data_IF_658935320992
#
_entry.id   IF_658935320992
#
_cell.length_a   1.000
_cell.length_b   1.000
_cell.length_c   1.000
_cell.angle_alpha   90.00
_cell.angle_beta   90.00
_cell.angle_gamma   90.00
#
_symmetry.space_group_name_H-M   'P 1'
#
loop_
_entity.id
_entity.type
_entity.pdbx_description
1 polymer ?
#
# COMPACT_ATOMS: atom_id res chain seq x y z
N UNK A 1 -27.96 -8.67 -26.99
CA UNK A 1 -28.86 -9.79 -26.20
C UNK A 1 -29.18 -9.95 -25.13
N UNK A 2 -30.57 -10.48 -25.41
CA UNK A 2 -31.20 -10.28 -24.27
C UNK A 2 -32.22 -11.69 -23.67
N UNK A 3 -32.95 -11.79 -23.07
CA UNK A 3 -33.12 -13.22 -22.21
C UNK A 3 -32.37 -13.95 -22.95
N UNK A 4 -32.78 -15.51 -22.69
CA UNK A 4 -31.54 -16.69 -22.69
C UNK A 4 -31.20 -16.67 -24.07
N UNK A 5 -30.71 -15.66 -25.06
CA UNK A 5 -29.64 -15.52 -26.06
C UNK A 5 -28.22 -15.69 -25.74
N UNK A 6 -27.56 -16.57 -26.65
CA UNK A 6 -26.38 -16.73 -26.64
C UNK A 6 -25.41 -16.12 -27.76
N UNK A 7 -24.67 -15.07 -27.92
CA UNK A 7 -23.88 -14.68 -28.97
C UNK A 7 -22.04 -15.22 -28.47
N UNK A 8 -21.78 -16.36 -29.21
CA UNK A 8 -20.49 -16.38 -29.56
C UNK A 8 -19.78 -15.92 -30.24
N UNK A 9 -18.08 -15.18 -30.36
CA UNK A 9 -18.12 -14.44 -30.93
C UNK A 9 -16.38 -15.14 -31.53
N UNK A 10 -15.81 -15.39 -32.70
CA UNK A 10 -14.45 -16.11 -32.78
C UNK A 10 -13.85 -14.97 -33.66
N UNK A 11 -14.38 -13.89 -34.65
CA UNK A 11 -13.94 -13.09 -35.60
C UNK A 11 -14.49 -11.69 -34.69
N UNK A 12 -14.59 -10.59 -35.36
CA UNK A 12 -14.65 -9.38 -34.84
C UNK A 12 -16.22 -8.99 -34.67
N UNK A 13 -16.97 -8.26 -33.81
CA UNK A 13 -17.95 -8.08 -33.69
C UNK A 13 -18.07 -6.55 -33.28
N UNK A 14 -18.84 -5.63 -33.64
CA UNK A 14 -18.92 -4.36 -32.88
C UNK A 14 -19.38 -4.42 -31.42
N UNK A 15 -19.79 -3.08 -30.72
CA UNK A 15 -20.07 -3.14 -29.41
C UNK A 15 -21.16 -3.92 -28.91
N UNK A 16 -21.09 -4.39 -27.75
CA UNK A 16 -22.51 -5.72 -27.68
C UNK A 16 -22.21 -4.69 -26.60
N UNK A 17 -24.36 -5.23 -26.05
CA UNK A 17 -25.17 -4.68 -25.22
C UNK A 17 -25.28 -6.24 -24.66
N UNK A 18 -25.17 -6.67 -23.38
CA UNK A 18 -25.55 -8.02 -22.79
C UNK A 18 -26.89 -7.32 -21.61
N UNK A 19 -28.46 -7.52 -21.62
CA UNK A 19 -29.20 -7.34 -20.67
C UNK A 19 -29.27 -8.74 -20.15
N UNK A 20 -30.24 -8.43 -18.68
CA UNK A 20 -30.64 -9.68 -18.34
C UNK A 20 -31.03 -11.00 -19.29
N UNK A 21 -30.45 -11.95 -18.36
CA UNK A 21 -30.37 -13.49 -19.04
C UNK A 21 -29.20 -13.18 -20.22
N UNK A 22 -29.28 -12.23 -20.64
CA UNK A 22 -28.34 -12.37 -22.15
C UNK A 22 -26.91 -12.99 -21.95
N UNK A 23 -26.51 -13.47 -23.03
CA UNK A 23 -24.84 -13.99 -22.92
C UNK A 23 -24.12 -14.29 -23.85
N UNK A 24 -23.14 -13.55 -23.69
CA UNK A 24 -22.04 -13.25 -24.93
C UNK A 24 -20.37 -14.12 -24.15
N UNK A 25 -20.00 -14.95 -25.13
CA UNK A 25 -19.18 -15.83 -25.04
C UNK A 25 -18.07 -15.39 -26.59
N UNK A 26 -16.83 -14.90 -25.47
CA UNK A 26 -15.81 -14.28 -26.54
C UNK A 26 -14.70 -15.18 -26.81
N UNK A 27 -14.21 -16.10 -27.47
CA UNK A 27 -13.69 -17.11 -27.86
C UNK A 27 -12.41 -16.53 -27.90
N UNK A 28 -10.67 -17.03 -27.68
CA UNK A 28 -9.42 -16.38 -27.70
C UNK A 28 -9.24 -15.93 -29.00
N UNK A 29 -9.84 -16.39 -30.15
CA UNK A 29 -9.75 -15.60 -31.37
C UNK A 29 -10.45 -14.19 -31.27
N UNK A 30 -11.62 -14.15 -30.74
CA UNK A 30 -12.69 -13.51 -30.88
C UNK A 30 -12.33 -12.06 -30.27
N UNK A 31 -12.74 -10.61 -30.87
CA UNK A 31 -12.99 -9.68 -30.94
C UNK A 31 -14.01 -8.88 -31.07
N UNK A 32 -14.16 -7.92 -30.06
CA UNK A 32 -15.71 -6.84 -29.45
C UNK A 32 -14.86 -5.57 -29.35
N UNK A 33 -15.98 -4.62 -29.75
CA UNK A 33 -16.23 -2.98 -29.35
C UNK A 33 -16.21 -3.17 -28.11
N UNK A 34 -16.56 -2.02 -27.68
CA UNK A 34 -17.48 -1.54 -25.89
C UNK A 34 -18.38 -2.75 -25.47
N UNK A 35 -18.31 -3.34 -24.43
CA UNK A 35 -19.19 -4.10 -23.79
C UNK A 35 -19.80 -3.79 -22.80
N UNK A 36 -21.43 -3.87 -23.14
CA UNK A 36 -22.32 -3.45 -21.20
C UNK A 36 -23.22 -4.30 -20.90
N UNK A 37 -22.89 -4.51 -19.82
CA UNK A 37 -23.89 -5.53 -19.23
C UNK A 37 -25.04 -5.31 -18.15
N UNK A 38 -26.01 -5.28 -18.66
CA UNK A 38 -26.83 -4.85 -18.10
C UNK A 38 -28.02 -6.08 -17.51
N UNK A 39 -27.56 -6.64 -16.35
CA UNK A 39 -27.91 -7.72 -15.99
C UNK A 39 -27.50 -9.12 -16.65
N UNK A 40 -26.67 -8.92 -17.41
CA UNK A 40 -25.92 -9.73 -18.54
C UNK A 40 -24.90 -10.34 -18.08
N UNK A 41 -24.52 -11.38 -18.80
CA UNK A 41 -23.11 -12.65 -18.39
C UNK A 41 -22.14 -12.10 -19.45
N UNK A 42 -21.08 -12.03 -19.79
CA UNK A 42 -20.12 -12.46 -20.89
C UNK A 42 -18.87 -12.91 -19.79
N UNK A 43 -18.22 -14.29 -21.26
CA UNK A 43 -16.96 -14.61 -20.72
C UNK A 43 -16.21 -14.06 -22.09
N UNK A 44 -15.32 -13.45 -21.45
CA UNK A 44 -13.85 -13.07 -22.42
C UNK A 44 -12.62 -13.54 -22.18
N UNK A 45 -12.51 -14.47 -23.44
CA UNK A 45 -11.35 -14.81 -22.93
C UNK A 45 -10.43 -14.60 -24.68
N UNK A 46 -11.07 -13.56 -25.09
CA UNK A 46 -10.33 -13.05 -26.55
C UNK A 46 -10.08 -11.75 -26.00
N UNK A 47 -10.44 -10.61 -26.63
CA UNK A 47 -10.47 -9.00 -26.57
C UNK A 47 -11.92 -8.10 -26.41
N UNK A 48 -11.77 -7.19 -26.09
CA UNK A 48 -12.73 -6.14 -26.08
C UNK A 48 -12.26 -4.99 -25.65
N UNK A 49 -13.63 -3.83 -26.42
CA UNK A 49 -13.19 -2.67 -25.94
C UNK A 49 -13.32 -2.44 -24.31
N UNK A 50 -13.90 -1.25 -24.10
CA UNK A 50 -14.40 -0.82 -22.60
C UNK A 50 -15.37 -1.57 -22.17
N UNK A 51 -15.29 -2.17 -20.71
CA UNK A 51 -16.05 -2.93 -20.59
C UNK A 51 -16.74 -2.11 -19.16
N UNK A 52 -18.03 -2.06 -19.43
CA UNK A 52 -19.52 -1.31 -18.16
C UNK A 52 -20.04 -2.56 -17.69
N UNK A 53 -20.03 -2.67 -16.21
CA UNK A 53 -20.84 -3.66 -15.55
C UNK A 53 -21.68 -2.82 -15.10
N UNK A 54 -22.93 -3.50 -15.39
CA UNK A 54 -23.96 -2.16 -14.75
C UNK A 54 -24.82 -3.73 -13.36
N UNK A 55 -25.83 -2.96 -12.72
CA UNK A 55 -26.49 -4.20 -11.79
C UNK A 55 -26.98 -5.68 -12.13
N UNK A 56 -26.17 -6.30 -11.41
CA UNK A 56 -26.96 -7.90 -11.89
C UNK A 56 -25.97 -8.20 -13.49
N UNK A 57 -25.14 -7.18 -14.03
CA UNK A 57 -24.18 -7.79 -14.70
C UNK A 57 -22.64 -8.54 -14.51
N UNK A 58 -22.31 -9.46 -15.27
CA UNK A 58 -21.16 -10.46 -14.21
C UNK A 58 -20.53 -10.20 -15.95
N UNK A 59 -18.98 -9.87 -15.38
CA UNK A 59 -17.53 -9.98 -16.06
C UNK A 59 -17.33 -11.13 -15.77
N UNK A 60 -16.95 -12.18 -16.63
CA UNK A 60 -15.56 -12.96 -16.16
C UNK A 60 -14.83 -13.75 -17.72
N UNK A 61 -14.06 -14.34 -17.61
CA UNK A 61 -12.72 -14.94 -18.51
C UNK A 61 -11.29 -14.41 -18.51
N UNK A 62 -10.56 -14.97 -19.40
CA UNK A 62 -8.88 -14.67 -19.02
C UNK A 62 -8.48 -14.19 -20.16
N UNK A 63 -9.57 -13.09 -20.89
CA UNK A 63 -8.88 -12.20 -21.88
C UNK A 63 -8.55 -10.88 -21.55
N UNK A 64 -8.38 -9.93 -22.64
CA UNK A 64 -8.32 -8.18 -22.21
C UNK A 64 -9.14 -7.64 -22.46
N UNK A 65 -9.72 -6.53 -21.84
CA UNK A 65 -10.64 -5.36 -21.61
C UNK A 65 -9.92 -4.09 -21.59
N UNK A 66 -10.15 -3.38 -22.54
CA UNK A 66 -9.22 -1.93 -22.46
C UNK A 66 -9.56 -1.43 -22.07
N UNK A 67 -10.38 -1.21 -21.04
CA UNK A 67 -10.83 -0.27 -19.17
C UNK A 67 -12.14 -1.33 -18.75
N UNK A 68 -12.15 -0.89 -17.29
CA UNK A 68 -13.27 -1.89 -16.40
C UNK A 68 -13.88 -0.59 -15.47
N UNK A 69 -15.30 -0.80 -15.45
CA UNK A 69 -16.10 -0.38 -14.08
C UNK A 69 -16.91 -0.66 -13.89
N UNK A 70 -17.02 -1.39 -12.89
CA UNK A 70 -17.89 -2.47 -12.15
C UNK A 70 -18.27 -1.32 -11.38
N UNK A 71 -19.94 -0.87 -12.15
CA UNK A 71 -20.82 0.04 -11.60
C UNK A 71 -21.49 -0.50 -10.31
N UNK A 72 -22.21 -0.36 -9.57
CA UNK A 72 -22.85 -0.75 -8.14
C UNK A 72 -23.78 -2.10 -8.59
N UNK A 73 -23.32 -3.17 -7.56
CA UNK A 73 -24.79 -4.10 -8.54
C UNK A 73 -23.65 -5.25 -9.81
N UNK A 74 -22.78 -4.62 -10.36
CA UNK A 74 -21.88 -5.02 -10.94
C UNK A 74 -21.16 -6.04 -10.43
N UNK A 75 -20.63 -7.36 -11.25
CA UNK A 75 -19.31 -8.56 -10.69
C UNK A 75 -18.71 -8.36 -11.71
N UNK A 76 -17.26 -8.45 -11.37
CA UNK A 76 -16.20 -8.75 -12.16
C UNK A 76 -16.15 -10.12 -11.04
N UNK A 77 -15.53 -11.65 -11.94
CA UNK A 77 -15.40 -12.70 -11.80
C UNK A 77 -14.14 -13.15 -12.76
N UNK A 78 -13.01 -12.54 -12.42
CA UNK A 78 -11.91 -13.06 -13.66
C UNK A 78 -11.99 -14.99 -13.95
N UNK A 79 -11.47 -15.14 -14.33
CA UNK A 79 -11.17 -16.42 -15.22
C UNK A 79 -12.10 -17.18 -15.55
N UNK A 80 -11.70 -18.42 -15.95
CA UNK A 80 -13.04 -19.42 -16.25
C UNK A 80 -12.89 -20.07 -14.91
N UNK A 81 -12.53 -20.27 -13.36
CA UNK A 81 -12.13 -20.99 -12.39
C UNK A 81 -11.14 -21.91 -12.28
N UNK A 82 -9.67 -21.40 -12.05
CA UNK A 82 -9.29 -20.38 -11.74
C UNK A 82 -8.27 -19.08 -12.80
N UNK A 83 -8.20 -18.10 -12.86
CA UNK A 83 -7.53 -17.61 -14.10
C UNK A 83 -7.71 -16.21 -13.81
N UNK A 84 -6.63 -15.20 -14.88
CA UNK A 84 -6.28 -14.19 -14.36
C UNK A 84 -7.24 -13.25 -16.05
N UNK A 85 -7.95 -12.03 -15.67
CA UNK A 85 -8.66 -11.04 -16.62
C UNK A 85 -7.16 -10.14 -16.17
N UNK A 86 -7.31 -9.78 -17.90
CA UNK A 86 -6.37 -8.55 -17.89
C UNK A 86 -7.64 -7.00 -18.71
N UNK A 87 -6.87 -5.99 -17.70
CA UNK A 87 -7.15 -4.17 -18.37
C UNK A 87 -6.53 -4.06 -18.57
N UNK A 88 -6.57 -3.74 -19.96
CA UNK A 88 -5.24 -2.71 -20.87
C UNK A 88 -4.66 -1.55 -20.18
N UNK A 89 -6.24 -0.69 -19.70
CA UNK A 89 -6.38 0.64 -18.99
C UNK A 89 -6.17 0.23 -17.85
N UNK A 90 -7.02 1.58 -16.87
CA UNK A 90 -7.18 1.65 -16.01
C UNK A 90 -9.08 1.30 -15.34
N UNK A 91 -9.24 0.84 -14.22
CA UNK A 91 -10.20 -0.22 -13.51
C UNK A 91 -10.62 0.93 -12.45
N UNK A 92 -12.09 0.40 -12.35
CA UNK A 92 -13.00 1.25 -10.86
C UNK A 92 -14.10 0.43 -10.89
N UNK A 93 -13.97 0.01 -9.45
CA UNK A 93 -15.17 -0.27 -8.40
C UNK A 93 -15.99 0.57 -7.91
N UNK A 94 -17.30 0.48 -7.98
CA UNK A 94 -17.98 1.40 -7.24
C UNK A 94 -18.45 0.91 -6.23
N UNK A 95 -18.87 1.64 -5.22
CA UNK A 95 -19.40 1.17 -3.87
C UNK A 95 -20.52 0.26 -4.49
N UNK A 96 -20.80 -1.23 -3.56
CA UNK A 96 -21.35 -2.13 -3.79
C UNK A 96 -21.53 -3.18 -5.14
N UNK A 97 -20.44 -2.40 -6.00
CA UNK A 97 -19.84 -3.65 -6.88
C UNK A 97 -19.53 -4.96 -6.43
N UNK A 98 -18.75 -5.78 -7.19
CA UNK A 98 -18.58 -7.24 -6.65
C UNK A 98 -17.33 -7.67 -7.20
N UNK A 99 -16.42 -7.85 -6.91
CA UNK A 99 -15.23 -8.32 -7.30
C UNK A 99 -15.20 -10.11 -6.57
N UNK A 100 -15.71 -10.89 -7.21
CA UNK A 100 -15.74 -12.56 -7.03
C UNK A 100 -14.69 -13.19 -7.50
N UNK A 101 -13.98 -14.14 -6.47
CA UNK A 101 -12.87 -14.48 -6.68
C UNK A 101 -12.62 -16.04 -6.15
N UNK A 102 -12.25 -17.01 -6.94
CA UNK A 102 -12.47 -18.48 -6.50
C UNK A 102 -10.92 -18.74 -6.00
N UNK A 103 -10.47 -19.73 -4.81
CA UNK A 103 -9.79 -20.04 -4.87
C UNK A 103 -9.53 -21.02 -5.35
N UNK A 104 -8.55 -22.26 -6.48
CA UNK A 104 -8.53 -23.05 -6.68
C UNK A 104 -8.65 -24.42 -5.70
N UNK A 105 -9.14 -25.39 -6.10
CA UNK A 105 -9.28 -26.84 -5.26
C UNK A 105 -8.20 -27.33 -4.86
N UNK A 106 -6.73 -27.06 -5.31
CA UNK A 106 -5.32 -27.25 -4.93
C UNK A 106 -4.80 -26.19 -3.61
N UNK A 107 -5.70 -25.40 -3.84
CA UNK A 107 -5.67 -23.96 -2.51
C UNK A 107 -4.28 -23.40 -3.48
N UNK A 108 -3.48 -23.59 -4.54
CA UNK A 108 -1.91 -22.90 -4.77
C UNK A 108 -2.36 -21.93 -5.78
N UNK A 109 -3.65 -21.62 -6.36
CA UNK A 109 -4.08 -20.31 -7.43
C UNK A 109 -5.28 -19.53 -6.30
N UNK A 110 -5.41 -18.47 -6.90
CA UNK A 110 -6.98 -17.87 -7.26
C UNK A 110 -7.01 -17.40 -8.36
N UNK A 111 -8.05 -16.66 -8.64
CA UNK A 111 -8.32 -15.94 -9.62
C UNK A 111 -7.78 -14.09 -9.36
N UNK A 112 -7.44 -13.80 -10.33
CA UNK A 112 -6.56 -12.23 -9.96
C UNK A 112 -7.08 -11.62 -11.26
N UNK A 113 -7.14 -10.08 -11.27
CA UNK A 113 -7.43 -9.25 -12.30
C UNK A 113 -5.97 -8.49 -12.26
N UNK A 114 -5.86 -8.48 -13.48
CA UNK A 114 -3.61 -7.97 -13.65
C UNK A 114 -4.32 -6.01 -14.45
N UNK A 115 -4.30 -5.28 -13.95
CA UNK A 115 -4.00 -3.99 -14.61
C UNK A 115 -3.10 -3.24 -14.80
N UNK A 116 -3.55 -2.72 -16.35
CA UNK A 116 -2.12 -2.00 -16.56
C UNK A 116 -1.94 -0.07 -16.36
N UNK A 117 -2.99 -0.07 -15.96
CA UNK A 117 -3.12 1.13 -15.31
C UNK A 117 -3.76 1.57 -14.39
N UNK A 118 -4.16 2.32 -13.21
CA UNK A 118 -5.05 2.82 -12.09
C UNK A 118 -5.90 1.71 -11.89
N UNK A 119 -6.18 1.29 -10.37
CA UNK A 119 -7.18 1.20 -9.92
C UNK A 119 -8.15 1.82 -9.18
N UNK A 120 -9.08 2.36 -8.94
CA UNK A 120 -9.93 3.06 -7.76
C UNK A 120 -10.95 2.57 -7.43
N UNK A 121 -10.72 2.01 -6.00
CA UNK A 121 -11.82 1.10 -5.39
C UNK A 121 -12.65 2.21 -4.75
N UNK A 122 -14.01 2.60 -4.74
CA UNK A 122 -15.01 3.49 -3.96
C UNK A 122 -15.60 2.65 -3.08
N UNK A 123 -15.17 1.54 -2.99
CA UNK A 123 -16.24 0.81 -1.82
C UNK A 123 -16.63 -0.43 -2.17
N UNK A 124 -16.43 -1.26 -3.18
CA UNK A 124 -16.57 -2.64 -3.72
C UNK A 124 -16.64 -3.92 -2.52
N UNK A 125 -17.24 -4.76 -2.66
CA UNK A 125 -16.93 -6.17 -1.87
C UNK A 125 -15.87 -6.99 -2.72
N UNK A 126 -15.41 -7.37 -2.06
CA UNK A 126 -14.47 -9.11 -2.61
C UNK A 126 -15.09 -10.21 -2.10
N UNK A 127 -15.81 -11.17 -2.77
CA UNK A 127 -16.10 -12.35 -2.40
C UNK A 127 -15.30 -12.96 -2.73
N UNK A 128 -15.36 -14.45 -1.55
CA UNK A 128 -14.11 -15.30 -2.28
C UNK A 128 -14.91 -16.45 -1.81
N UNK A 129 -14.52 -17.70 -2.82
CA UNK A 129 -15.26 -19.12 -3.17
C UNK A 129 -14.40 -20.17 -3.45
N UNK A 130 -14.31 -21.21 -3.30
CA UNK A 130 -14.20 -22.45 -4.24
C UNK A 130 -14.26 -22.16 -5.39
N UNK A 131 -13.15 -22.99 -6.32
CA UNK A 131 -13.44 -23.03 -7.85
C UNK A 131 -14.48 -23.71 -7.85
N UNK A 132 -15.47 -23.92 -8.77
CA UNK A 132 -16.50 -25.07 -9.00
C UNK A 132 -18.12 -24.64 -7.73
N UNK A 133 -17.33 -23.90 -6.63
CA UNK A 133 -18.02 -23.63 -5.35
C UNK A 133 -19.40 -22.50 -6.06
N UNK A 134 -20.73 -22.91 -5.81
CA UNK A 134 -21.77 -21.49 -5.83
C UNK A 134 -21.53 -20.72 -4.34
N UNK A 135 -21.07 -21.66 -3.31
CA UNK A 135 -21.44 -20.85 -1.94
C UNK A 135 -20.34 -20.07 -1.31
N UNK A 136 -19.73 -19.32 -0.29
CA UNK A 136 -18.65 -18.72 0.29
C UNK A 136 -18.42 -20.26 0.62
N UNK A 137 -17.26 -19.99 1.54
CA UNK A 137 -15.77 -20.99 2.03
C UNK A 137 -16.92 -21.66 2.83
N UNK A 138 -16.47 -23.10 2.95
CA UNK A 138 -17.39 -24.24 4.50
C UNK A 138 -15.75 -23.88 5.58
N UNK A 139 -16.46 -24.17 6.67
CA UNK A 139 -15.83 -23.82 8.00
C UNK A 139 -14.46 -25.15 7.75
N UNK A 140 -14.94 -26.59 6.98
CA UNK A 140 -13.57 -27.12 6.80
C UNK A 140 -12.39 -26.24 5.84
N UNK A 141 -12.94 -25.80 5.13
CA UNK A 141 -12.10 -25.29 3.79
C UNK A 141 -11.33 -23.95 4.01
N UNK A 142 -12.20 -23.34 4.97
CA UNK A 142 -11.22 -21.68 5.73
C UNK A 142 -10.53 -22.68 6.38
N UNK A 143 -10.22 -24.12 7.46
CA UNK A 143 -8.89 -24.01 7.89
C UNK A 143 -7.78 -24.47 6.61
N UNK A 144 -8.15 -25.11 6.23
CA UNK A 144 -7.31 -25.10 4.93
C UNK A 144 -6.42 -24.08 4.53
N UNK A 145 -7.26 -23.44 4.54
CA UNK A 145 -6.70 -21.54 3.95
C UNK A 145 -5.87 -20.88 4.89
N UNK A 146 -6.07 -21.71 6.34
CA UNK A 146 -5.46 -20.75 7.26
C UNK A 146 -3.56 -20.36 7.19
N UNK A 147 -3.45 -19.19 7.03
CA UNK A 147 -2.10 -18.53 7.21
C UNK A 147 -1.57 -18.37 5.78
N UNK A 148 -2.72 -18.82 4.55
CA UNK A 148 -2.67 -18.47 2.96
C UNK A 148 -3.12 -17.38 2.88
N UNK A 149 -2.14 -16.78 1.47
CA UNK A 149 -2.77 -15.25 0.55
C UNK A 149 -2.21 -15.49 -0.51
N UNK A 150 -3.29 -15.05 -1.15
CA UNK A 150 -3.62 -15.00 -2.17
C UNK A 150 -3.75 -13.48 -3.19
N UNK A 151 -2.73 -13.23 -4.34
CA UNK A 151 -3.11 -12.09 -4.64
C UNK A 151 -4.09 -12.26 -5.79
N UNK A 152 -5.11 -11.29 -5.68
CA UNK A 152 -6.30 -10.84 -6.39
C UNK A 152 -6.35 -9.98 -6.79
N UNK A 153 -5.30 -8.88 -6.98
CA UNK A 153 -5.60 -7.67 -8.08
C UNK A 153 -3.89 -7.14 -8.08
N UNK A 154 -3.65 -7.04 -9.24
CA UNK A 154 -2.46 -5.94 -9.31
C UNK A 154 -2.87 -5.23 -9.94
N UNK A 155 -2.09 -4.24 -10.27
CA UNK A 155 -1.66 -2.83 -10.49
C UNK A 155 -0.54 -2.23 -11.17
N UNK A 156 -0.36 -2.00 -12.65
CA UNK A 156 1.59 -1.34 -12.99
C UNK A 156 0.90 0.10 -12.52
N UNK A 157 -0.15 0.87 -12.41
CA UNK A 157 -0.38 2.02 -11.96
C UNK A 157 -0.22 2.01 -10.33
N UNK A 158 -1.54 2.56 -10.09
CA UNK A 158 -1.63 3.00 -8.55
C UNK A 158 -3.16 2.35 -7.82
N UNK A 159 -3.40 1.63 -7.17
CA UNK A 159 -4.33 1.17 -6.44
C UNK A 159 -5.17 1.96 -5.68
N UNK A 160 -5.94 3.46 -5.60
CA UNK A 160 -6.46 3.91 -4.95
C UNK A 160 -7.83 3.62 -3.77
N UNK A 161 -8.23 4.42 -3.05
CA UNK A 161 -8.77 3.35 -1.75
C UNK A 161 -8.96 2.19 -1.31
N UNK A 162 -10.08 1.62 -1.08
CA UNK A 162 -10.20 0.66 -0.59
C UNK A 162 -11.86 -0.51 -0.86
N UNK A 163 -11.45 -1.96 -1.09
CA UNK A 163 -12.80 -2.48 -1.41
C UNK A 163 -13.61 -2.04 0.36
N UNK A 164 -14.92 -2.33 0.58
CA UNK A 164 -15.49 -2.17 2.15
C UNK A 164 -15.20 -3.27 2.57
N UNK A 165 -15.61 -4.39 2.05
CA UNK A 165 -15.37 -5.50 2.68
C UNK A 165 -14.74 -7.14 2.04
N UNK A 166 -14.47 -7.62 2.38
CA UNK A 166 -14.44 -9.00 1.93
C UNK A 166 -15.34 -10.32 2.81
N UNK A 167 -16.03 -10.91 1.83
CA UNK A 167 -17.07 -11.75 2.56
C UNK A 167 -16.37 -13.52 2.11
N UNK A 168 -16.45 -14.69 2.71
CA UNK A 168 -17.48 -14.44 4.00
C UNK A 168 -16.72 -14.24 5.16
N UNK A 169 -17.70 -13.58 6.17
CA UNK A 169 -17.18 -13.19 7.62
C UNK A 169 -17.34 -14.54 8.37
N UNK A 170 -16.56 -15.00 9.42
CA UNK A 170 -16.52 -16.45 10.20
C UNK A 170 -15.98 -15.76 11.48
N UNK A 171 -16.24 -16.14 12.68
CA UNK A 171 -15.98 -16.05 13.99
C UNK A 171 -14.03 -16.46 14.61
N UNK A 172 -13.56 -17.20 14.10
CA UNK A 172 -12.34 -17.83 14.40
C UNK A 172 -11.49 -17.25 13.06
N UNK A 173 -11.37 -17.83 12.03
CA UNK A 173 -10.52 -17.40 10.43
C UNK A 173 -11.41 -16.58 9.89
N UNK A 174 -10.85 -15.73 9.23
CA UNK A 174 -11.59 -14.90 8.88
C UNK A 174 -10.65 -14.30 7.23
N UNK A 175 -11.08 -14.09 6.18
CA UNK A 175 -11.10 -13.34 5.09
C UNK A 175 -9.85 -12.25 5.44
N UNK A 176 -8.61 -11.58 5.08
CA UNK A 176 -9.02 -10.24 5.52
C UNK A 176 -8.23 -9.78 4.09
N UNK A 177 -8.10 -8.30 3.46
CA UNK A 177 -7.42 -7.61 2.90
C UNK A 177 -6.48 -7.19 2.92
N UNK A 178 -5.24 -7.46 2.47
CA UNK A 178 -3.85 -6.95 2.76
C UNK A 178 -3.66 -6.05 1.16
N UNK A 179 -3.04 -4.74 1.85
CA UNK A 179 -2.78 -4.00 0.34
C UNK A 179 -1.39 -3.47 0.52
N UNK A 180 -1.17 -3.57 -0.56
CA UNK A 180 1.11 -3.44 -0.74
C UNK A 180 0.88 -1.66 -0.52
N UNK A 181 2.38 -1.60 0.11
CA UNK A 181 2.81 -0.32 0.58
C UNK A 181 3.36 0.90 -0.19
N UNK A 182 3.12 0.28 -1.69
CA UNK A 182 3.46 1.06 -2.44
C UNK A 182 2.59 1.16 -3.59
N UNK A 183 1.17 0.36 -3.32
CA UNK A 183 -0.46 0.30 -4.02
C UNK A 183 -0.07 -0.50 -5.52
N UNK A 184 1.01 -1.21 -5.91
CA UNK A 184 0.48 -2.14 -6.77
C UNK A 184 -0.71 -3.40 -6.78
N UNK A 185 -0.65 -3.70 -5.51
CA UNK A 185 -1.50 -4.90 -5.20
C UNK A 185 -2.09 -5.12 -4.35
N UNK A 186 -3.26 -5.90 -4.35
CA UNK A 186 -4.21 -6.35 -3.53
C UNK A 186 -4.31 -7.33 -3.68
N UNK A 187 -4.35 -8.33 -2.05
CA UNK A 187 -4.07 -9.47 -1.29
C UNK A 187 -5.08 -9.94 -0.85
N UNK A 188 -5.97 -11.47 -0.66
CA UNK A 188 -6.89 -11.71 0.18
C UNK A 188 -5.42 -12.71 1.16
N UNK A 189 -5.63 -12.88 2.77
CA UNK A 189 -5.07 -13.60 3.76
C UNK A 189 -6.55 -14.01 4.77
N UNK A 190 -5.72 -15.26 4.92
CA UNK A 190 -6.77 -16.21 6.13
C UNK A 190 -5.96 -15.88 7.30
N UNK A 191 -6.65 -14.98 8.43
CA UNK A 191 -5.94 -15.23 9.55
C UNK A 191 -6.65 -15.47 10.97
N UNK A 192 -6.63 -15.84 11.86
CA UNK A 192 -7.64 -15.54 12.92
C UNK A 192 -8.08 -14.48 13.10
N UNK A 193 -9.55 -13.80 13.70
CA UNK A 193 -9.98 -12.53 13.98
C UNK A 193 -9.14 -12.56 15.18
N UNK A 194 -10.08 -10.94 15.27
CA UNK A 194 -9.12 -10.45 16.68
C UNK A 194 -9.38 -11.23 17.83
N UNK A 195 -11.22 -11.11 17.99
CA UNK A 195 -11.24 -12.17 19.52
C UNK A 195 -10.41 -13.65 19.57
N UNK A 196 -10.39 -14.34 18.73
CA UNK A 196 -9.55 -15.33 18.60
C UNK A 196 -8.20 -15.23 18.58
N UNK A 197 -7.58 -13.73 18.35
CA UNK A 197 -6.43 -13.66 18.57
C UNK A 197 -6.32 -13.20 20.31
N UNK A 198 -7.25 -12.58 20.95
CA UNK A 198 -7.27 -12.31 22.05
C UNK A 198 -7.21 -13.21 23.04
N UNK A 199 -8.07 -14.49 22.76
CA UNK A 199 -8.45 -15.53 23.71
C UNK A 199 -7.42 -16.29 23.56
N UNK A 200 -6.42 -16.71 22.26
CA UNK A 200 -5.16 -17.13 22.45
C UNK A 200 -3.91 -16.84 23.06
N UNK A 201 -3.94 -15.38 22.97
CA UNK A 201 -3.22 -14.68 23.95
C UNK A 201 -3.23 -14.73 25.25
N UNK A 202 -4.60 -14.86 25.73
CA UNK A 202 -5.19 -15.15 27.18
C UNK A 202 -4.67 -16.57 27.74
N UNK A 203 -4.36 -17.28 27.36
CA UNK A 203 -4.63 -18.79 27.01
C UNK A 203 -3.41 -18.99 27.19
N UNK A 204 -2.46 -18.08 26.26
CA UNK A 204 -0.88 -18.20 26.77
C UNK A 204 -0.35 -17.58 28.02
N UNK A 205 -0.72 -16.63 28.10
CA UNK A 205 -0.59 -15.79 29.37
C UNK A 205 -0.57 -16.63 30.73
N UNK A 206 -1.74 -17.68 30.93
CA UNK A 206 -2.35 -18.33 31.46
C UNK A 206 -1.49 -19.58 31.83
N UNK A 207 -0.66 -20.01 30.41
CA UNK A 207 -0.04 -21.33 30.80
C UNK A 207 1.72 -20.38 31.31
N UNK A 208 1.70 -19.61 30.75
CA UNK A 208 3.17 -19.07 30.86
C UNK A 208 3.04 -18.50 32.48
N UNK A 209 2.16 -18.56 33.17
CA UNK A 209 1.84 -18.28 34.77
C UNK A 209 1.51 -19.26 35.64
N UNK A 210 0.88 -20.74 35.03
CA UNK A 210 0.78 -22.02 35.58
C UNK A 210 2.38 -22.10 35.55
N UNK A 211 3.05 -22.49 34.55
CA UNK A 211 4.58 -22.67 34.41
C UNK A 211 5.46 -22.48 35.71
N UNK A 212 5.34 -20.35 35.77
CA UNK A 212 5.93 -19.80 36.57
C UNK A 212 5.73 -20.20 38.09
N UNK A 213 4.42 -20.59 38.63
CA UNK A 213 3.92 -21.39 39.61
C UNK A 213 4.10 -22.66 39.73
N UNK A 214 4.50 -23.83 38.59
CA UNK A 214 4.99 -24.86 38.79
C UNK A 214 6.60 -24.81 39.19
N UNK A 215 7.25 -23.58 38.87
CA UNK A 215 8.93 -23.20 38.86
C UNK A 215 8.70 -23.17 40.30
N UNK A 216 8.42 -22.34 41.08
CA UNK A 216 8.01 -21.61 42.65
C UNK A 216 7.72 -22.57 43.25
N UNK A 217 7.35 -23.73 42.79
CA UNK A 217 6.75 -25.22 43.87
C UNK A 217 8.10 -25.88 43.54
N UNK A 218 8.56 -26.32 42.53
CA UNK A 218 9.41 -26.91 42.97
C UNK A 218 10.89 -26.50 43.51
N UNK A 219 10.87 -25.02 43.58
CA UNK A 219 12.27 -24.37 44.23
C UNK A 219 11.25 -24.84 45.85
N UNK A 220 10.44 -24.15 46.09
CA UNK A 220 9.87 -24.71 47.86
C UNK A 220 10.27 -26.12 47.78
N UNK A 221 9.94 -27.09 47.18
CA UNK A 221 10.26 -28.36 47.77
C UNK A 221 11.68 -29.00 47.49
N UNK A 222 12.35 -28.16 47.75
CA UNK A 222 13.93 -28.14 47.78
C UNK A 222 15.02 -28.78 46.57
N UNK A 223 14.41 -28.97 45.80
CA UNK A 223 15.25 -29.29 44.74
C UNK A 223 16.60 -28.14 44.64
N UNK A 224 17.52 -28.90 44.10
CA UNK A 224 18.59 -27.91 43.64
C UNK A 224 18.43 -26.63 42.34
N UNK A 225 18.68 -25.11 43.12
CA UNK A 225 18.34 -23.94 42.39
C UNK A 225 18.67 -24.21 41.03
N UNK A 226 19.29 -24.59 40.77
CA UNK A 226 19.91 -25.14 39.49
C UNK A 226 19.06 -26.07 38.53
N UNK A 227 18.77 -27.16 39.08
CA UNK A 227 17.53 -28.35 38.31
C UNK A 227 16.35 -27.54 38.28
N UNK A 228 15.65 -26.47 39.22
CA UNK A 228 14.45 -26.05 39.15
C UNK A 228 14.60 -24.78 38.25
N UNK A 229 15.31 -24.48 37.92
CA UNK A 229 15.49 -23.36 37.01
C UNK A 229 15.80 -24.05 35.84
N UNK A 230 16.45 -24.83 35.61
CA UNK A 230 16.68 -26.07 34.02
C UNK A 230 15.01 -26.29 33.76
N UNK A 231 14.81 -27.01 34.58
CA UNK A 231 13.05 -27.24 34.55
C UNK A 231 11.77 -26.22 33.76
N UNK A 232 12.41 -24.81 34.54
CA UNK A 232 11.33 -23.88 34.38
C UNK A 232 11.93 -23.64 32.94
N UNK A 233 12.96 -23.06 32.68
CA UNK A 233 13.60 -22.97 31.29
C UNK A 233 13.33 -23.87 30.12
N UNK A 234 13.23 -25.20 30.67
CA UNK A 234 12.81 -26.15 29.63
C UNK A 234 11.03 -26.32 29.24
N UNK A 235 10.00 -25.97 30.34
CA UNK A 235 8.74 -25.61 30.52
C UNK A 235 8.52 -24.11 29.36
N UNK A 236 9.17 -23.52 29.55
CA UNK A 236 9.36 -22.09 29.04
C UNK A 236 9.74 -22.29 27.36
N UNK A 237 10.11 -22.84 27.34
CA UNK A 237 11.15 -23.60 25.60
C UNK A 237 10.21 -24.69 25.26
N UNK A 238 9.14 -25.05 25.50
CA UNK A 238 8.23 -25.67 25.11
C UNK A 238 6.83 -24.96 24.97
N UNK A 239 6.76 -24.06 25.87
CA UNK A 239 5.51 -23.30 25.34
C UNK A 239 5.87 -22.34 24.40
N UNK A 240 6.91 -21.63 23.97
CA UNK A 240 7.49 -20.96 23.01
C UNK A 240 7.22 -21.96 21.73
N UNK A 241 7.66 -23.21 21.72
CA UNK A 241 7.45 -24.33 20.77
C UNK A 241 6.33 -24.13 20.30
N UNK A 242 4.80 -24.50 21.39
CA UNK A 242 3.79 -23.78 21.37
C UNK A 242 3.33 -22.86 20.59
N UNK A 243 3.98 -21.85 20.74
CA UNK A 243 3.50 -20.37 20.43
C UNK A 243 3.96 -20.26 19.17
N UNK A 244 5.11 -20.89 18.88
CA UNK A 244 5.89 -21.17 17.46
C UNK A 244 4.71 -21.41 16.50
N UNK A 245 4.28 -22.98 17.16
CA UNK A 245 3.18 -23.47 16.41
C UNK A 245 2.02 -22.88 15.77
N UNK A 246 1.49 -21.99 16.84
CA UNK A 246 0.41 -21.60 17.21
C UNK A 246 0.67 -20.39 15.93
N UNK A 247 1.72 -19.27 16.27
CA UNK A 247 1.47 -17.92 16.61
C UNK A 247 2.25 -16.82 16.02
N UNK A 248 3.08 -16.89 15.15
CA UNK A 248 3.94 -15.85 14.80
C UNK A 248 3.28 -14.53 14.28
N UNK A 249 2.32 -14.37 14.40
CA UNK A 249 1.11 -13.53 14.05
C UNK A 249 -0.05 -12.45 14.92
N UNK A 250 0.90 -13.15 16.84
CA UNK A 250 0.02 -12.36 17.37
C UNK A 250 0.45 -10.66 17.42
N UNK A 251 1.52 -10.46 17.39
CA UNK A 251 2.30 -9.20 17.67
C UNK A 251 1.82 -8.89 16.32
N UNK A 252 1.71 -9.08 15.44
CA UNK A 252 1.45 -8.19 14.38
C UNK A 252 0.36 -7.06 14.45
N UNK A 253 0.24 -6.12 14.28
CA UNK A 253 -0.60 -4.78 14.73
C UNK A 253 -1.01 -4.39 13.06
N UNK A 254 -0.43 -3.94 12.24
CA UNK A 254 -0.41 -3.01 11.08
C UNK A 254 -0.41 -4.04 10.19
N UNK A 255 -1.34 -3.63 8.69
CA UNK A 255 -1.08 -4.29 7.52
C UNK A 255 0.18 -4.87 7.26
N UNK A 256 1.79 -3.89 7.08
CA UNK A 256 2.80 -3.85 6.85
C UNK A 256 3.26 -5.03 7.45
N UNK A 257 3.18 -4.89 9.31
CA UNK A 257 3.06 -5.96 9.94
C UNK A 257 2.89 -7.50 9.73
N UNK A 258 1.39 -7.41 9.30
CA UNK A 258 1.27 -8.63 9.55
C UNK A 258 1.81 -9.55 7.64
N UNK A 259 1.78 -8.44 6.89
CA UNK A 259 2.87 -8.72 5.27
C UNK A 259 3.68 -9.30 5.46
N UNK A 260 4.40 -8.76 6.75
CA UNK A 260 6.13 -9.06 6.93
C UNK A 260 6.57 -10.39 7.65
N UNK A 261 5.09 -10.36 8.73
CA UNK A 261 5.13 -11.71 9.64
C UNK A 261 4.70 -12.78 8.51
N UNK A 262 4.03 -12.56 7.59
CA UNK A 262 4.15 -13.55 6.49
C UNK A 262 4.87 -14.38 5.77
N UNK A 263 5.73 -13.24 5.20
CA UNK A 263 6.48 -13.40 4.43
C UNK A 263 8.26 -14.33 5.07
N UNK A 264 8.16 -13.84 6.86
CA UNK A 264 9.24 -14.76 7.87
C UNK A 264 8.46 -15.91 7.86
N UNK A 265 7.61 -16.09 7.57
CA UNK A 265 6.82 -17.55 7.74
C UNK A 265 7.01 -18.40 6.93
N UNK A 266 7.38 -18.06 5.12
CA UNK A 266 7.47 -18.85 4.49
C UNK A 266 8.70 -19.71 4.11
N UNK A 267 9.74 -18.90 5.17
CA UNK A 267 11.23 -19.29 5.67
C UNK A 267 11.56 -20.19 6.00
N UNK A 268 10.58 -21.04 6.44
CA UNK A 268 10.17 -22.39 7.09
C UNK A 268 11.62 -22.50 8.16
N UNK A 269 11.22 -23.53 9.00
CA UNK A 269 12.04 -23.91 10.46
C UNK A 269 13.79 -24.01 9.74
N UNK A 270 14.40 -23.64 10.56
CA UNK A 270 16.36 -23.88 10.30
C UNK A 270 16.58 -22.05 9.46
N UNK A 271 15.64 -21.57 8.73
CA UNK A 271 16.35 -20.00 8.21
C UNK A 271 16.85 -18.73 9.11
N UNK A 272 17.94 -18.82 9.33
CA UNK A 272 18.63 -17.76 9.77
C UNK A 272 18.33 -16.34 10.29
N UNK A 273 16.93 -15.98 9.39
CA UNK A 273 16.12 -14.80 9.60
C UNK A 273 14.95 -14.97 10.47
N UNK A 274 14.34 -16.29 10.64
CA UNK A 274 13.45 -16.76 11.22
C UNK A 274 14.11 -16.85 12.62
N UNK A 275 15.18 -18.09 12.63
CA UNK A 275 15.61 -18.30 13.80
C UNK A 275 16.15 -17.15 14.52
N UNK A 276 16.27 -15.67 14.01
CA UNK A 276 16.82 -14.48 14.89
C UNK A 276 15.85 -14.04 15.35
N UNK A 277 14.33 -13.81 14.77
CA UNK A 277 13.37 -13.29 14.91
C UNK A 277 12.62 -14.48 15.93
N UNK A 278 12.79 -15.67 16.09
CA UNK A 278 12.56 -16.44 16.55
C UNK A 278 13.20 -17.43 18.24
N UNK A 279 14.27 -16.73 17.95
CA UNK A 279 15.02 -16.78 19.41
C UNK A 279 15.97 -15.55 19.53
N UNK A 280 15.44 -14.10 19.66
CA UNK A 280 15.46 -13.18 20.07
C UNK A 280 15.96 -13.37 21.71
N UNK A 281 17.19 -13.02 22.43
CA UNK A 281 17.35 -13.35 23.59
C UNK A 281 16.25 -12.65 24.96
N UNK A 282 15.86 -11.45 24.56
CA UNK A 282 14.62 -10.61 25.72
C UNK A 282 13.39 -10.97 24.97
N UNK A 283 12.91 -12.35 25.70
CA UNK A 283 11.73 -12.79 25.84
C UNK A 283 10.24 -12.09 26.00
N UNK A 284 10.34 -11.25 25.81
CA UNK A 284 9.11 -10.06 26.66
C UNK A 284 9.14 -9.21 25.35
N UNK A 285 10.22 -8.56 24.43
CA UNK A 285 10.06 -7.37 23.70
C UNK A 285 9.50 -8.14 22.22
N UNK A 286 8.10 -7.24 22.08
CA UNK A 286 7.20 -7.70 20.78
C UNK A 286 8.50 -7.74 19.72
N UNK A 287 7.98 -8.15 18.31
CA UNK A 287 9.07 -8.09 17.40
C UNK A 287 9.31 -6.99 16.68
N UNK A 288 9.97 -6.34 15.88
CA UNK A 288 10.03 -5.10 15.71
C UNK A 288 10.35 -5.38 14.39
N UNK A 289 8.70 -5.41 13.75
CA UNK A 289 8.06 -6.22 12.19
C UNK A 289 8.43 -4.70 11.32
N UNK A 290 8.78 -3.19 12.19
CA UNK A 290 8.85 -2.00 11.24
C UNK A 290 9.98 -2.33 10.83
N UNK A 291 11.14 -2.27 11.43
CA UNK A 291 12.72 -2.44 11.51
C UNK A 291 12.64 -3.44 9.67
N UNK A 292 11.59 -4.69 10.11
CA UNK A 292 11.69 -5.68 8.67
C UNK A 292 10.57 -5.48 7.69
N UNK A 293 10.09 -4.60 7.74
CA UNK A 293 8.81 -4.33 6.83
C UNK A 293 9.46 -3.04 5.62
N UNK A 294 10.62 -2.61 6.24
CA UNK A 294 11.64 -1.46 5.24
C UNK A 294 10.80 -0.04 5.48
N UNK A 295 9.61 0.32 6.19
CA UNK A 295 8.56 1.36 6.03
C UNK A 295 9.51 2.67 6.42
N UNK A 296 10.82 2.41 7.30
CA UNK A 296 11.33 3.30 8.21
C UNK A 296 12.01 4.08 6.70
N UNK A 297 12.47 2.92 5.46
CA UNK A 297 13.41 3.77 4.02
C UNK A 297 12.39 4.11 3.04
N UNK A 298 11.15 3.50 3.34
CA UNK A 298 10.11 4.62 2.32
C UNK A 298 9.85 5.54 2.75
N UNK A 299 9.24 6.02 3.93
CA UNK A 299 9.07 7.09 4.97
C UNK A 299 10.19 8.21 4.94
N UNK A 300 11.77 8.12 5.02
CA UNK A 300 12.90 8.68 4.56
C UNK A 300 12.91 9.15 2.90
N UNK A 301 12.57 8.51 2.14
CA UNK A 301 12.40 8.62 0.92
C UNK A 301 11.48 9.88 0.74
N UNK A 302 10.31 9.71 1.36
CA UNK A 302 9.34 10.71 1.52
C UNK A 302 9.73 11.79 1.74
N UNK A 303 10.36 12.04 3.48
CA UNK A 303 10.97 13.01 3.94
C UNK A 303 11.91 13.70 2.83
N UNK A 304 12.66 12.81 2.33
CA UNK A 304 14.02 13.99 1.71
C UNK A 304 13.60 14.47 0.10
N UNK A 305 12.24 13.99 -0.53
CA UNK A 305 11.70 14.51 -1.48
C UNK A 305 10.88 16.20 -0.99
N UNK A 306 10.23 15.91 0.23
CA UNK A 306 10.14 17.04 1.12
C UNK A 306 11.36 17.91 1.61
N UNK A 307 12.17 17.36 1.65
CA UNK A 307 13.39 18.09 1.95
C UNK A 307 13.78 20.01 0.58
N UNK A 308 13.56 18.51 -0.45
CA UNK A 308 14.28 19.53 -1.80
C UNK A 308 13.42 20.39 -1.70
N UNK A 309 12.12 20.21 -1.99
CA UNK A 309 11.04 21.30 -2.31
C UNK A 309 11.56 22.73 -1.33
N UNK A 310 11.96 22.50 0.02
CA UNK A 310 12.19 23.62 1.16
C UNK A 310 13.70 24.57 0.27
N UNK A 311 14.71 23.77 -0.05
CA UNK A 311 15.72 24.23 -0.88
C UNK A 311 15.32 24.82 -2.30
N UNK A 312 14.76 24.19 -2.72
CA UNK A 312 14.07 24.62 -4.35
C UNK A 312 12.86 25.90 -4.06
N UNK A 313 12.36 25.66 -2.73
CA UNK A 313 11.20 26.67 -2.63
C UNK A 313 12.28 28.02 -2.36
N UNK A 314 13.59 28.00 -1.50
CA UNK A 314 14.04 29.33 -0.85
C UNK A 314 14.84 29.90 -2.27
N UNK A 315 15.25 28.82 -3.70
CA UNK A 315 16.36 29.22 -4.70
C UNK A 315 15.38 30.14 -5.15
N UNK A 316 13.90 29.24 -5.37
CA UNK A 316 12.69 30.13 -6.65
C UNK A 316 12.48 31.70 -5.73
N UNK A 317 12.35 31.64 -4.73
CA UNK A 317 11.98 32.56 -3.84
C UNK A 317 13.38 33.94 -4.23
N UNK A 318 14.39 33.42 -4.66
CA UNK A 318 15.91 34.54 -4.51
C UNK A 318 15.68 34.59 -6.30
N UNK A 319 14.91 33.23 -7.17
CA UNK A 319 14.75 33.78 -8.75
C UNK A 319 13.97 35.49 -8.78
N UNK A 320 12.63 34.66 -8.11
CA UNK A 320 11.80 35.94 -7.90
C UNK A 320 11.85 37.00 -7.50
N UNK A 321 12.67 37.29 -6.51
CA UNK A 321 13.36 38.22 -5.63
C UNK A 321 14.16 38.98 -6.39
N UNK A 322 14.88 38.28 -7.45
CA UNK A 322 15.65 38.71 -8.65
C UNK A 322 15.39 39.75 -9.76
N UNK A 323 13.94 39.43 -10.18
CA UNK A 323 13.16 39.68 -11.17
C UNK A 323 12.15 40.73 -10.95
N UNK A 324 12.64 42.06 -10.35
CA UNK A 324 11.80 42.84 -9.59
C UNK A 324 10.12 42.67 -9.53
N UNK A 325 9.44 41.40 -9.16
CA UNK A 325 7.93 41.82 -9.25
C UNK A 325 7.53 41.14 -7.73
N UNK A 326 5.95 42.15 -7.43
CA UNK A 326 5.25 42.23 -6.72
C UNK A 326 5.16 40.98 -5.94
N UNK A 327 5.38 41.10 -4.98
CA UNK A 327 5.25 40.14 -3.27
C UNK A 327 6.66 39.25 -2.90
N UNK A 328 8.03 39.56 -3.24
CA UNK A 328 8.64 39.15 -2.32
C UNK A 328 8.84 39.35 -0.74
N UNK A 329 9.36 39.13 -0.11
CA UNK A 329 10.04 39.39 1.14
C UNK A 329 11.04 40.06 1.45
N UNK A 330 11.50 40.88 2.12
CA UNK A 330 12.85 41.81 1.86
C UNK A 330 13.55 40.75 2.19
N UNK A 331 14.96 40.50 1.89
CA UNK A 331 15.94 39.67 2.32
C UNK A 331 17.07 41.06 2.52
N UNK A 332 18.14 41.12 3.64
CA UNK A 332 18.86 41.66 3.50
C UNK A 332 20.22 41.47 2.78
N UNK A 333 20.55 42.63 1.70
CA UNK A 333 21.50 41.92 0.77
C UNK A 333 22.49 43.26 1.59
N UNK A 334 24.05 42.65 1.67
CA UNK A 334 25.18 43.51 2.13
C UNK A 334 25.88 43.83 0.56
N UNK A 335 25.98 44.93 0.90
CA UNK A 335 26.49 45.94 -0.89
C UNK A 335 27.64 45.71 -0.13
N UNK A 336 29.07 45.20 -0.54
CA UNK A 336 30.50 45.86 -0.11
C UNK A 336 30.82 47.13 -1.27
N UNK A 337 31.02 47.85 0.14
CA UNK A 337 31.58 48.80 -0.65
C UNK A 337 32.62 49.19 -1.76
N UNK A 338 31.91 49.60 -2.89
CA UNK A 338 33.07 49.65 -4.14
C UNK A 338 33.94 50.35 -3.91
N UNK A 339 34.88 49.98 -4.27
CA UNK A 339 35.70 51.10 -4.17
C UNK A 339 36.26 51.31 -5.47
N UNK A 340 36.16 52.80 -6.37
CA UNK A 340 36.35 53.03 -7.33
C UNK A 340 37.72 53.53 -7.65
N UNK A 341 38.31 53.66 -9.11
CA UNK A 341 39.47 54.59 -8.97
C UNK A 341 39.48 55.58 -8.61
N UNK A 342 40.54 56.62 -8.35
CA UNK A 342 40.72 57.63 -7.81
C UNK A 342 41.83 58.37 -9.35
N UNK A 343 41.12 59.42 -10.32
CA UNK A 343 41.49 60.43 -10.99
C UNK A 343 41.33 61.72 -10.52
N UNK A 344 42.04 62.33 -9.69
CA UNK A 344 42.13 63.76 -9.70
C UNK A 344 42.55 64.82 -10.77
N UNK A 345 41.15 65.46 -11.54
CA UNK A 345 41.40 66.55 -12.24
C UNK A 345 41.23 67.76 -11.92
N UNK A 346 41.41 68.78 -12.04
CA UNK A 346 41.04 70.31 -11.56
C UNK A 346 40.54 71.23 -12.58
N UNK A 347 39.03 71.11 -12.24
CA UNK A 347 39.17 72.66 -12.45
C UNK A 347 37.61 72.78 -12.01
N UNK A 348 37.67 74.54 -11.76
CA UNK A 348 36.20 75.04 -11.17
C UNK A 348 35.48 75.62 -12.64
N UNK A 349 34.50 75.16 -13.07
CA UNK A 349 33.34 75.50 -14.04
C UNK A 349 32.01 75.87 -13.80
N UNK A 350 31.21 76.67 -13.78
CA UNK A 350 29.92 77.33 -13.98
C UNK A 350 28.84 76.15 -14.02
N UNK A 351 27.69 76.97 -13.43
CA UNK A 351 26.12 76.47 -13.06
C UNK A 351 25.61 75.77 -14.55
N UNK A 352 25.73 75.97 -15.93
CA UNK A 352 25.43 75.80 -16.82
C UNK A 352 25.38 74.24 -17.66
N UNK A 353 25.70 73.78 -16.38
CA UNK A 353 26.02 71.96 -17.40
C UNK A 353 25.17 70.95 -16.50
N UNK A 354 24.23 71.56 -15.86
CA UNK A 354 23.83 70.23 -14.65
C UNK A 354 22.05 69.78 -15.25
N UNK A 355 22.23 70.01 -16.79
CA UNK A 355 20.84 69.39 -17.39
C UNK A 355 21.38 68.25 -18.55
N UNK A 356 22.09 68.00 -18.51
CA UNK A 356 23.13 66.52 -19.48
C UNK A 356 24.00 65.84 -18.32
N UNK A 357 23.15 65.03 -17.62
CA UNK A 357 23.44 63.37 -17.20
C UNK A 357 21.89 62.94 -16.59
N UNK A 358 21.21 62.30 -17.26
CA UNK A 358 20.58 61.54 -16.42
C UNK A 358 21.10 60.14 -15.92
N UNK A 359 22.08 60.24 -14.81
CA UNK A 359 22.55 59.16 -14.09
C UNK A 359 21.53 58.50 -13.49
N UNK A 360 21.80 56.83 -14.40
CA UNK A 360 21.11 55.71 -14.09
C UNK A 360 20.70 55.62 -13.18
N UNK A 361 19.65 54.79 -12.25
CA UNK A 361 20.02 54.70 -11.38
C UNK A 361 21.04 53.71 -11.20
N UNK A 362 21.89 53.41 -9.66
CA UNK A 362 22.48 52.59 -9.67
C UNK A 362 22.60 51.37 -10.38
N UNK A 363 23.49 50.82 -11.00
CA UNK A 363 23.71 49.93 -11.83
C UNK A 363 23.47 48.65 -10.48
N UNK A 364 22.22 47.81 -10.51
CA UNK A 364 22.24 47.00 -8.93
C UNK A 364 23.70 45.89 -9.38
N UNK A 365 24.07 45.88 -7.81
CA UNK A 365 25.15 45.47 -7.78
C UNK A 365 25.55 44.63 -8.56
N UNK A 366 26.72 43.90 -9.23
CA UNK A 366 27.39 43.06 -9.87
C UNK A 366 27.65 42.10 -9.35
N UNK A 367 27.86 42.37 -7.85
CA UNK A 367 28.12 41.25 -6.74
C UNK A 367 27.50 41.65 -5.54
N UNK A 368 26.17 40.90 -5.12
CA UNK A 368 25.49 40.74 -3.84
C UNK A 368 25.47 39.25 -2.90
N UNK A 369 25.79 39.64 -1.81
CA UNK A 369 26.13 38.46 -1.23
C UNK A 369 25.06 38.69 -0.29
N UNK A 370 24.28 36.94 -0.38
CA UNK A 370 22.95 36.84 0.29
C UNK A 370 22.65 35.10 1.73
N UNK A 371 21.59 35.80 1.81
CA UNK A 371 21.88 34.54 2.75
C UNK A 371 20.44 34.09 3.54
N UNK A 372 20.23 32.79 3.53
CA UNK A 372 18.31 32.66 4.00
C UNK A 372 18.33 31.20 4.86
N UNK A 373 18.06 31.19 5.96
CA UNK A 373 17.70 30.30 6.61
C UNK A 373 16.58 29.84 6.02
N UNK A 374 16.38 28.30 6.27
CA UNK A 374 15.57 27.53 6.47
C UNK A 374 15.90 26.68 7.59
N UNK A 375 13.72 26.49 8.04
CA UNK A 375 13.29 25.26 9.05
C UNK A 375 12.17 24.54 8.85
N UNK A 376 12.13 23.45 9.44
CA UNK A 376 11.05 22.82 9.43
C UNK A 376 10.60 21.53 10.61
N UNK A 377 9.66 22.18 11.72
CA UNK A 377 9.46 20.76 12.33
C UNK A 377 8.27 19.88 11.31
N UNK A 378 8.21 18.46 11.59
CA UNK A 378 7.53 17.93 11.14
C UNK A 378 6.86 16.59 12.01
N UNK A 379 5.63 16.44 11.90
CA UNK A 379 4.68 15.35 12.77
C UNK A 379 4.11 14.37 11.32
N UNK A 380 4.27 12.95 11.41
CA UNK A 380 3.40 12.14 10.98
C UNK A 380 2.98 11.45 12.30
N UNK A 381 1.87 11.24 12.25
CA UNK A 381 0.91 10.32 12.93
C UNK A 381 0.92 9.20 12.27
N UNK A 382 0.39 7.99 12.68
CA UNK A 382 0.66 6.77 12.00
C UNK A 382 -0.91 6.98 12.15
N UNK A 383 -1.05 6.01 10.65
CA UNK A 383 -1.99 5.65 9.81
C UNK A 383 -2.97 4.42 9.86
N UNK A 384 -2.14 3.67 11.04
CA UNK A 384 -2.66 1.96 11.18
C UNK A 384 -1.60 1.31 10.18
N UNK A 385 -1.02 1.98 9.71
CA UNK A 385 -0.38 1.24 8.09
C UNK A 385 1.01 1.20 8.38
N UNK A 386 1.88 2.48 8.47
CA UNK A 386 3.22 3.19 8.86
C UNK A 386 3.13 3.58 10.38
N UNK A 387 4.35 3.20 11.08
CA UNK A 387 4.93 3.77 12.12
C UNK A 387 4.54 5.38 12.24
N UNK A 388 4.51 6.15 13.39
CA UNK A 388 4.66 7.72 13.52
C UNK A 388 6.06 8.14 13.56
N UNK A 389 6.14 9.46 13.07
CA UNK A 389 7.46 10.15 12.75
C UNK A 389 7.26 11.87 13.39
N UNK A 390 8.63 11.60 13.40
CA UNK A 390 8.59 13.65 14.37
C UNK A 390 9.75 13.91 13.62
N UNK A 391 10.14 15.03 13.16
CA UNK A 391 11.38 15.39 12.55
C UNK A 391 11.47 16.34 12.61
N UNK A 392 12.67 17.53 13.05
CA UNK A 392 13.25 18.80 12.54
C UNK A 392 14.34 19.01 12.02
N UNK A 393 13.92 20.15 10.38
CA UNK A 393 15.14 20.42 9.87
C UNK A 393 15.87 21.34 9.91
N UNK A 394 16.75 21.70 9.49
CA UNK A 394 17.07 23.60 9.38
C UNK A 394 18.05 23.69 8.76
N UNK A 395 19.03 24.43 8.17
CA UNK A 395 19.86 24.66 7.43
C UNK A 395 20.11 26.09 7.05
N UNK A 396 21.27 26.81 6.32
CA UNK A 396 21.47 28.16 5.95
C UNK A 396 22.02 28.13 4.53
N UNK A 397 20.91 28.58 3.56
CA UNK A 397 21.76 28.68 2.27
C UNK A 397 22.20 30.32 2.07
N UNK A 398 23.45 30.20 1.30
CA UNK A 398 24.33 31.82 0.90
C UNK A 398 24.82 31.52 -0.60
N UNK A 399 25.00 32.94 -0.74
CA UNK A 399 25.75 32.92 -2.40
C UNK A 399 25.89 34.31 -2.30
#
# INVERSE_FOLDING_TARGET
INDTGLLTVDGTAAAVTANAGGRLKINTTGVTGDLTLNGGFASVDGKSGAAVINAGGVLGGIGLVHSLIARSGGTVSPGNSVGTLHVAGDATFDRGSVFDVEIATDRNRADRLDVGGNVMLLGGVVSVRLAGEKTGLSQAQIKDLFQKSYTILIADGTVSGTFENVLPHYTYITPSLLYAADKSMVSVGFDLTETARTEQAEKLTAAQAAAQAQADRLKAEGLAAEQAQAEADRLKAQLREEQIKNLVLMDAVTPNQKSTGHAVLQLGLGNRLLDTVLLHPQADAALNYDALSGEAHASLRGTLLQDAGLVSGAANERIRAAFDGVAARPVPVIIPLAYGPEDKAKNRQSADQAFDTTTPAPAAPATALWGQGYGAWSHGSSDGNASAYSRNTGGFVTG
#
